data_IF_404196463237
#
_entry.id   IF_404196463237
#
_cell.length_a   1.000
_cell.length_b   1.000
_cell.length_c   1.000
_cell.angle_alpha   90.00
_cell.angle_beta   90.00
_cell.angle_gamma   90.00
#
_symmetry.space_group_name_H-M   'P 1'
#
loop_
_entity.id
_entity.type
_entity.pdbx_description
1 polymer ?
#
# COMPACT_ATOMS: atom_id res chain seq x y z
N UNK A 1 -0.09 4.09 -14.30
CA UNK A 1 -1.29 3.72 -13.43
C UNK A 1 -1.76 4.95 -12.55
N UNK A 2 -3.20 4.95 -12.20
CA UNK A 2 -3.22 6.44 -11.12
C UNK A 2 -3.57 5.47 -9.95
N UNK A 3 -2.79 5.77 -8.60
CA UNK A 3 -2.99 5.65 -7.81
C UNK A 3 -4.49 5.84 -7.25
N UNK A 4 -5.22 6.49 -7.71
CA UNK A 4 -6.73 7.28 -7.55
C UNK A 4 -7.55 5.93 -7.67
N UNK A 5 -7.32 5.09 -8.68
CA UNK A 5 -8.01 4.11 -8.78
C UNK A 5 -8.31 3.12 -7.96
N UNK A 6 -7.29 3.04 -7.11
CA UNK A 6 -6.89 1.87 -6.04
C UNK A 6 -7.53 2.74 -4.49
N UNK A 7 -7.27 3.59 -4.93
CA UNK A 7 -7.52 4.81 -3.57
C UNK A 7 -8.25 5.73 -3.59
N UNK A 8 -9.75 5.89 -3.82
CA UNK A 8 -10.12 7.10 -4.46
C UNK A 8 -10.31 7.99 -2.98
N UNK A 9 -10.24 7.52 -1.90
CA UNK A 9 -9.93 8.68 -1.28
C UNK A 9 -8.69 9.13 -0.52
N UNK A 10 -8.04 8.02 -1.04
CA UNK A 10 -6.81 8.43 -0.83
C UNK A 10 -6.04 8.00 -0.01
N UNK A 11 -6.78 7.04 1.06
CA UNK A 11 -6.76 6.83 2.18
C UNK A 11 -5.73 4.90 2.16
N UNK A 12 -4.24 4.67 2.80
CA UNK A 12 -3.58 3.76 2.32
C UNK A 12 -2.76 3.87 3.23
N UNK A 13 -2.72 3.10 3.87
CA UNK A 13 -1.14 2.97 4.95
C UNK A 13 -0.24 2.27 4.20
N UNK A 14 0.87 2.34 4.11
CA UNK A 14 2.54 2.18 3.03
C UNK A 14 3.38 1.28 3.88
N UNK A 15 3.52 -0.16 3.12
CA UNK A 15 3.97 -1.13 3.69
C UNK A 15 5.01 -1.08 2.16
N UNK A 16 6.42 -1.12 2.85
CA UNK A 16 7.13 -1.66 1.99
C UNK A 16 8.43 -2.80 2.60
N UNK A 17 8.65 -3.24 1.61
CA UNK A 17 9.79 -4.42 1.61
C UNK A 17 10.82 -4.35 0.67
N UNK A 18 11.96 -4.46 0.85
CA UNK A 18 13.13 -4.45 -0.04
C UNK A 18 12.89 -3.18 -1.00
N UNK A 19 12.33 -2.50 -0.07
CA UNK A 19 11.90 -0.96 -1.52
C UNK A 19 12.75 0.18 -1.56
N UNK A 20 13.30 0.72 -2.52
CA UNK A 20 13.81 1.59 -2.22
C UNK A 20 13.87 2.97 -1.60
N UNK A 21 12.12 2.90 -2.04
CA UNK A 21 11.71 4.39 -1.17
C UNK A 21 11.13 3.73 0.05
N UNK A 22 11.58 4.91 0.85
CA UNK A 22 10.77 4.72 2.18
C UNK A 22 9.25 4.56 2.55
N UNK A 23 8.84 3.96 3.14
CA UNK A 23 6.89 4.36 2.85
C UNK A 23 6.91 5.60 3.39
N UNK A 24 6.93 6.24 4.30
CA UNK A 24 7.07 7.60 4.26
C UNK A 24 6.93 8.65 3.08
N UNK A 25 8.28 7.78 2.44
CA UNK A 25 8.18 9.07 1.32
C UNK A 25 7.20 8.40 -0.26
N UNK A 26 6.77 7.40 -0.34
CA UNK A 26 5.92 7.04 -1.01
C UNK A 26 4.01 7.57 -0.43
N UNK A 27 4.15 7.10 0.98
CA UNK A 27 2.45 8.15 1.39
C UNK A 27 2.46 9.39 0.94
N UNK A 28 4.08 10.47 1.04
CA UNK A 28 3.46 11.15 0.84
C UNK A 28 3.56 11.69 -0.65
N UNK A 29 4.54 10.80 -1.68
CA UNK A 29 4.25 11.22 -3.22
C UNK A 29 2.92 11.34 -3.71
N UNK A 30 2.10 9.90 -3.00
CA UNK A 30 1.01 10.04 -3.47
C UNK A 30 0.15 10.60 -2.85
N UNK A 31 0.44 11.48 -1.61
CA UNK A 31 -0.49 11.63 -0.82
C UNK A 31 -1.38 11.06 -0.06
N UNK A 32 -1.20 10.30 0.11
CA UNK A 32 -1.95 9.11 0.55
C UNK A 32 -1.87 9.13 2.56
N UNK A 33 -3.12 8.87 2.83
CA UNK A 33 -3.55 9.22 4.83
C UNK A 33 -3.60 7.78 4.94
N UNK A 34 -2.92 7.70 6.44
CA UNK A 34 -3.28 6.45 6.86
C UNK A 34 -3.93 5.78 7.16
N UNK A 35 -4.26 4.63 6.92
CA UNK A 35 -5.71 3.77 7.16
C UNK A 35 -5.93 2.57 7.61
N UNK A 36 -6.66 2.07 8.24
CA UNK A 36 -6.53 0.73 9.27
C UNK A 36 -7.28 -0.21 8.23
N UNK A 37 -7.72 0.34 6.73
CA UNK A 37 -8.36 -0.92 5.85
C UNK A 37 -7.53 -0.81 4.73
N UNK A 38 -7.01 -0.03 4.19
CA UNK A 38 -6.35 0.18 3.05
C UNK A 38 -5.05 0.27 3.45
N UNK A 39 -4.54 -0.82 2.19
CA UNK A 39 -2.76 -1.29 1.89
C UNK A 39 -2.25 -0.60 0.86
N UNK A 40 -1.30 0.28 0.35
CA UNK A 40 -0.13 0.32 -0.81
C UNK A 40 1.23 -0.88 -0.06
N UNK A 41 1.46 -2.11 -1.10
CA UNK A 41 2.31 -2.50 -0.61
C UNK A 41 3.32 -2.62 -1.50
N UNK A 42 4.75 -2.13 -1.11
CA UNK A 42 5.83 -1.68 -2.16
C UNK A 42 6.74 -2.94 -1.84
N UNK A 43 7.26 -3.59 -2.63
CA UNK A 43 8.29 -4.72 -2.65
C UNK A 43 8.85 -4.90 -3.82
N UNK A 44 10.34 -5.58 -3.96
CA UNK A 44 10.88 -6.09 -4.97
C UNK A 44 10.88 -7.76 -5.10
N UNK A 45 10.63 -7.92 -6.54
CA UNK A 45 10.92 -9.72 -6.48
C UNK A 45 11.60 -10.38 -6.67
N UNK A 46 11.93 -11.43 -7.06
CA UNK A 46 13.67 -11.76 -6.74
C UNK A 46 14.29 -11.74 -7.89
N UNK A 47 13.77 -10.92 -9.36
CA UNK A 47 14.47 -10.25 -9.97
C UNK A 47 14.61 -8.49 -9.39
N UNK A 48 14.38 -8.36 -8.66
CA UNK A 48 15.01 -7.11 -8.06
C UNK A 48 13.85 -5.72 -9.21
N UNK A 49 13.06 -6.12 -9.32
CA UNK A 49 11.50 -5.27 -10.03
C UNK A 49 10.71 -5.05 -8.89
N UNK A 50 10.16 -3.76 -8.98
CA UNK A 50 9.42 -3.38 -8.25
C UNK A 50 8.33 -3.24 -8.55
N UNK A 51 6.99 -3.18 -7.40
CA UNK A 51 5.88 -3.66 -7.49
C UNK A 51 5.13 -2.75 -6.42
N UNK A 52 3.75 -2.60 -6.98
CA UNK A 52 2.95 -1.61 -6.00
C UNK A 52 1.83 -2.68 -6.03
N UNK A 53 1.65 -2.63 -4.37
CA UNK A 53 0.23 -3.80 -4.41
C UNK A 53 -1.19 -2.83 -3.41
N UNK A 54 -2.04 -2.85 -4.38
CA UNK A 54 -3.00 -2.32 -2.88
C UNK A 54 -4.11 -3.69 -2.55
N UNK A 55 -3.80 -3.37 -1.10
CA UNK A 55 -4.49 -4.41 -0.62
C UNK A 55 -5.73 -3.87 0.67
N UNK A 56 -6.90 -4.68 0.64
CA UNK A 56 -7.95 -4.27 1.89
C UNK A 56 -7.92 -4.89 2.74
N UNK A 57 -7.59 -4.84 4.01
CA UNK A 57 -8.14 -5.43 5.04
C UNK A 57 -9.49 -5.86 5.49
N UNK A 58 -9.67 -7.35 5.71
CA UNK A 58 -11.54 -7.87 5.38
C UNK A 58 -10.84 -8.48 6.57
N UNK A 59 -11.64 -8.06 7.88
CA UNK A 59 -12.02 -8.30 9.07
C UNK A 59 -13.26 -9.86 8.66
N UNK A 60 -12.66 -10.56 9.42
CA UNK A 60 -13.12 -12.05 9.95
C UNK A 60 -14.19 -11.90 10.56
N UNK A 61 -15.98 -12.83 10.57
CA UNK A 61 -15.90 -12.51 11.67
C UNK A 61 -15.50 -13.98 13.08
N UNK A 62 -15.33 -13.22 13.99
CA UNK A 62 -14.88 -13.67 15.23
C UNK A 62 -15.78 -15.18 15.38
N UNK A 63 -15.36 -15.94 15.71
CA UNK A 63 -16.07 -17.20 16.28
C UNK A 63 -15.48 -18.25 15.37
N UNK A 64 -14.92 -18.03 14.28
CA UNK A 64 -14.57 -18.27 13.64
C UNK A 64 -13.47 -19.51 13.51
#
# INVERSE_FOLDING_TARGET
KNIEEYFPQRRASVVTRNYPAASASLAKDFRLKDSERMFLIAFRDDRNRPHLVAAERVDLPSGE
#
